data_IF_591615976091
#
_entry.id   IF_591615976091
#
_cell.length_a   1.000
_cell.length_b   1.000
_cell.length_c   1.000
_cell.angle_alpha   90.00
_cell.angle_beta   90.00
_cell.angle_gamma   90.00
#
_symmetry.space_group_name_H-M   'P 1'
#
loop_
_entity.id
_entity.type
_entity.pdbx_description
1 polymer ?
#
# COMPACT_ATOMS: atom_id res chain seq x y z
N UNK A 1 -6.35 14.10 -4.18
CA UNK A 1 -5.55 13.68 -5.35
C UNK A 1 -6.24 13.87 -6.34
N UNK A 2 -7.66 14.64 -6.66
CA UNK A 2 -8.67 14.89 -7.64
C UNK A 2 -8.18 16.18 -8.89
N UNK A 3 -7.06 16.69 -7.93
CA UNK A 3 -6.91 18.25 -8.29
C UNK A 3 -5.49 18.18 -9.63
N UNK A 4 -4.97 16.75 -9.71
CA UNK A 4 -3.84 17.02 -10.42
C UNK A 4 -4.19 16.45 -12.04
N UNK A 5 -3.80 16.84 -13.22
CA UNK A 5 -3.90 15.94 -14.30
C UNK A 5 -3.95 14.16 -14.35
N UNK A 6 -2.66 14.49 -13.61
CA UNK A 6 -2.03 12.74 -13.60
C UNK A 6 -2.80 11.86 -12.69
N UNK A 7 -3.31 12.81 -11.27
CA UNK A 7 -4.20 11.93 -10.12
C UNK A 7 -5.47 11.84 -11.14
N UNK A 8 -6.26 12.49 -11.80
CA UNK A 8 -7.33 12.36 -12.81
C UNK A 8 -7.26 11.75 -13.40
N UNK A 9 -6.21 11.14 -14.44
CA UNK A 9 -6.05 10.05 -15.18
C UNK A 9 -6.31 8.62 -14.49
N UNK A 10 -5.57 8.78 -13.32
CA UNK A 10 -5.08 7.17 -12.82
C UNK A 10 -6.16 7.03 -12.03
N UNK A 11 -7.24 7.96 -11.43
CA UNK A 11 -8.66 7.40 -11.20
C UNK A 11 -9.43 7.08 -12.06
N UNK A 12 -9.77 7.61 -13.37
CA UNK A 12 -10.14 7.07 -14.57
C UNK A 12 -10.07 5.83 -15.18
N UNK A 13 -8.40 5.72 -15.50
CA UNK A 13 -7.85 3.93 -15.36
C UNK A 13 -8.64 3.24 -14.70
N UNK A 14 -8.46 3.59 -13.11
CA UNK A 14 -8.65 2.52 -11.77
C UNK A 14 -10.16 2.20 -11.71
N UNK A 15 -10.98 3.33 -12.53
CA UNK A 15 -12.64 2.71 -12.53
C UNK A 15 -12.80 2.23 -13.57
N UNK A 16 -12.58 2.62 -14.51
CA UNK A 16 -13.11 2.12 -15.92
C UNK A 16 -12.34 2.30 -17.06
N UNK A 17 -11.14 1.06 -17.51
CA UNK A 17 -9.71 1.64 -18.41
C UNK A 17 -10.49 1.42 -19.81
N UNK A 18 -11.63 0.53 -20.33
CA UNK A 18 -12.32 0.82 -21.41
C UNK A 18 -12.93 2.26 -22.15
N UNK A 19 -13.49 3.31 -21.00
CA UNK A 19 -13.70 4.31 -20.89
C UNK A 19 -12.89 5.28 -21.00
N UNK A 20 -11.95 5.14 -20.18
CA UNK A 20 -10.62 6.43 -20.22
C UNK A 20 -9.97 6.03 -21.66
N UNK A 21 -9.48 5.19 -22.02
CA UNK A 21 -9.40 5.16 -23.51
C UNK A 21 -10.29 5.60 -24.66
N UNK A 22 -11.31 5.60 -24.52
CA UNK A 22 -12.41 6.39 -25.17
C UNK A 22 -12.42 7.81 -25.05
N UNK A 23 -12.05 8.08 -23.82
CA UNK A 23 -11.45 9.70 -23.73
C UNK A 23 -10.10 10.31 -24.23
N UNK A 24 -9.36 9.37 -24.48
CA UNK A 24 -8.26 9.51 -24.90
C UNK A 24 -6.88 9.40 -24.01
N UNK A 25 -7.37 9.02 -22.96
CA UNK A 25 -6.81 8.61 -21.99
C UNK A 25 -5.55 7.09 -22.31
N UNK A 26 -4.48 7.50 -22.87
CA UNK A 26 -3.58 6.54 -22.92
C UNK A 26 -3.07 5.60 -21.65
N UNK A 27 -4.02 4.34 -21.27
CA UNK A 27 -3.83 3.89 -20.35
C UNK A 27 -2.67 2.97 -20.17
N UNK A 28 -2.25 2.82 -21.31
CA UNK A 28 -0.83 1.87 -21.39
C UNK A 28 0.19 2.91 -20.93
N UNK A 29 0.29 4.28 -21.20
CA UNK A 29 1.52 5.02 -20.62
C UNK A 29 1.31 5.33 -19.32
N UNK A 30 -0.13 5.35 -18.81
CA UNK A 30 -0.75 5.49 -17.35
C UNK A 30 -0.23 4.21 -16.37
N UNK A 31 -0.24 3.07 -16.62
CA UNK A 31 0.04 2.05 -15.99
C UNK A 31 1.41 1.78 -16.16
N UNK A 32 2.47 2.04 -17.12
CA UNK A 32 3.59 1.70 -17.24
C UNK A 32 4.71 2.81 -16.27
N UNK A 33 3.95 4.43 -16.32
CA UNK A 33 4.28 5.20 -14.87
C UNK A 33 3.78 4.70 -13.55
N UNK A 34 3.19 4.22 -13.14
CA UNK A 34 2.43 3.86 -12.24
C UNK A 34 3.35 2.56 -11.31
N UNK A 35 3.44 1.31 -12.21
CA UNK A 35 4.32 0.33 -12.15
C UNK A 35 5.59 0.75 -11.55
N UNK A 36 6.62 1.82 -12.92
CA UNK A 36 7.79 2.33 -12.76
C UNK A 36 7.93 2.79 -11.27
N UNK A 37 6.71 3.60 -10.92
CA UNK A 37 6.81 4.51 -9.69
C UNK A 37 6.59 3.45 -8.29
N UNK A 38 6.09 2.48 -8.98
CA UNK A 38 6.20 1.58 -7.55
C UNK A 38 7.04 1.05 -7.51
N UNK A 39 7.85 0.35 -8.51
CA UNK A 39 9.12 -0.33 -8.35
C UNK A 39 9.95 0.79 -7.93
N UNK A 40 10.46 1.98 -7.90
CA UNK A 40 11.60 3.02 -7.72
C UNK A 40 11.02 2.60 -6.03
N UNK A 41 10.21 3.24 -5.82
CA UNK A 41 9.67 3.31 -4.48
C UNK A 41 9.63 1.82 -3.42
N UNK A 42 9.36 0.84 -4.31
CA UNK A 42 10.10 -0.01 -3.68
C UNK A 42 11.28 -0.52 -3.79
N UNK A 43 12.01 -0.48 -4.63
CA UNK A 43 13.54 -0.24 -4.87
C UNK A 43 14.27 0.56 -3.56
N UNK A 44 13.67 1.92 -3.43
CA UNK A 44 14.29 2.86 -1.98
C UNK A 44 13.70 2.21 -0.50
N UNK A 45 12.42 1.54 -0.24
CA UNK A 45 12.46 1.06 0.79
C UNK A 45 13.05 -0.59 1.00
N UNK A 46 13.41 -1.47 0.13
CA UNK A 46 14.27 -1.95 0.17
C UNK A 46 15.88 -2.05 0.68
N UNK A 47 15.86 -0.41 0.16
CA UNK A 47 17.60 -0.72 0.47
C UNK A 47 17.78 0.60 2.28
N UNK A 48 16.61 0.80 2.61
CA UNK A 48 16.28 1.52 3.92
C UNK A 48 16.13 0.13 4.58
N UNK A 49 15.31 -0.79 4.79
CA UNK A 49 14.89 -2.59 5.48
C UNK A 49 16.49 -3.11 5.16
N UNK A 50 16.98 -2.99 3.99
CA UNK A 50 18.59 -3.56 3.96
C UNK A 50 19.38 -2.75 5.07
N UNK A 51 19.61 -1.00 5.25
CA UNK A 51 20.20 -0.59 5.84
C UNK A 51 20.10 -0.37 7.37
N UNK A 52 18.96 -0.69 7.38
CA UNK A 52 18.09 -0.95 9.22
C UNK A 52 18.66 -2.32 9.85
N UNK A 53 18.30 -3.21 8.99
CA UNK A 53 18.49 -4.81 9.63
C UNK A 53 19.96 -4.68 9.57
N UNK A 54 21.43 -4.39 8.99
CA UNK A 54 22.41 -4.52 8.71
C UNK A 54 23.01 -5.76 9.01
N UNK A 55 21.77 -7.45 8.15
CA UNK A 55 21.96 -8.06 8.16
C UNK A 55 20.97 -9.11 7.39
N UNK A 56 20.80 -9.96 6.44
CA UNK A 56 19.86 -10.02 5.45
C UNK A 56 18.87 -10.77 6.06
N UNK A 57 18.15 -10.42 7.27
CA UNK A 57 17.57 -11.84 7.70
C UNK A 57 15.86 -11.51 6.96
N UNK A 58 16.00 -12.22 6.57
CA UNK A 58 14.95 -12.32 5.24
C UNK A 58 13.13 -13.10 5.94
N UNK A 59 13.78 -13.13 7.15
CA UNK A 59 12.21 -13.43 7.81
C UNK A 59 11.62 -11.63 8.33
N UNK A 60 12.62 -10.51 8.28
CA UNK A 60 11.52 -9.48 8.45
C UNK A 60 10.58 -8.81 7.93
N UNK A 61 10.83 -9.43 6.87
CA UNK A 61 9.41 -8.39 5.90
C UNK A 61 8.39 -9.51 5.94
N UNK A 62 8.71 -10.70 6.42
CA UNK A 62 7.20 -12.07 6.35
C UNK A 62 6.19 -11.13 6.82
N UNK A 63 4.86 -10.59 6.12
CA UNK A 63 3.39 -10.41 6.88
C UNK A 63 3.41 -8.97 6.72
N UNK A 64 4.79 -8.12 6.32
CA UNK A 64 4.43 -6.61 5.74
C UNK A 64 3.82 -6.39 4.23
N UNK A 65 3.55 -7.30 3.56
CA UNK A 65 2.04 -7.60 2.39
C UNK A 65 0.95 -7.45 3.38
N UNK A 66 0.88 -8.33 3.88
CA UNK A 66 -0.27 -8.26 4.57
C UNK A 66 -0.69 -7.14 5.24
N UNK A 67 -0.17 -6.64 6.31
CA UNK A 67 0.15 -5.34 6.53
C UNK A 67 -0.62 -4.59 5.65
N UNK A 68 0.22 -4.17 4.76
CA UNK A 68 -0.36 -2.80 3.46
C UNK A 68 -1.18 -3.18 2.94
N UNK A 69 -1.64 -4.29 2.70
CA UNK A 69 -3.20 -4.66 2.04
C UNK A 69 -4.25 -4.32 3.09
N UNK A 70 -4.31 -4.89 4.76
CA UNK A 70 -5.18 -4.02 5.77
C UNK A 70 -5.02 -2.53 5.76
N UNK A 71 -3.93 -2.13 5.98
CA UNK A 71 -3.93 -0.48 6.09
C UNK A 71 -4.58 -0.15 4.82
N UNK A 72 -4.36 -0.24 3.60
CA UNK A 72 -4.96 0.29 2.51
C UNK A 72 -6.33 0.20 2.39
N UNK A 73 -6.97 -1.11 2.80
CA UNK A 73 -8.36 -1.41 2.87
C UNK A 73 -9.32 -0.88 4.32
N UNK A 74 -8.51 -0.73 5.21
CA UNK A 74 -9.02 -0.09 6.76
C UNK A 74 -9.17 1.25 6.24
N UNK A 75 -7.97 1.82 5.71
CA UNK A 75 -8.14 3.22 5.32
C UNK A 75 -9.21 3.97 3.74
N UNK A 76 -10.21 2.70 3.53
CA UNK A 76 -11.11 2.93 2.81
C UNK A 76 -10.53 2.98 1.20
N UNK A 77 -9.84 2.71 0.64
CA UNK A 77 -9.35 2.29 -0.69
C UNK A 77 -9.49 0.82 -1.20
N UNK A 78 -10.11 1.44 -2.40
CA UNK A 78 -10.59 -0.24 -3.22
C UNK A 78 -9.92 -0.49 -4.06
N UNK A 79 -9.47 -2.05 -3.08
CA UNK A 79 -8.77 -3.02 -4.13
C UNK A 79 -8.83 -3.37 -5.81
N UNK A 80 -10.10 -3.32 -5.84
CA UNK A 80 -10.65 -3.35 -7.19
C UNK A 80 -10.43 -1.89 -7.88
N UNK A 81 -9.67 -0.68 -7.63
CA UNK A 81 -9.42 0.59 -8.75
C UNK A 81 -10.41 1.70 -8.80
N UNK A 82 -10.32 2.99 -8.81
CA UNK A 82 -11.31 3.62 -9.32
C UNK A 82 -11.93 4.36 -7.84
N UNK A 83 -11.61 4.38 -6.78
CA UNK A 83 -12.15 5.01 -5.57
C UNK A 83 -11.02 4.46 -4.14
N UNK A 84 -11.11 5.89 -3.75
CA UNK A 84 -9.59 5.79 -3.16
C UNK A 84 -9.16 7.19 -1.99
N UNK A 85 -9.29 7.61 -1.43
CA UNK A 85 -7.94 8.53 -0.84
C UNK A 85 -6.88 8.36 -0.29
N UNK A 86 -6.13 9.50 -0.78
CA UNK A 86 -4.15 9.55 0.29
C UNK A 86 -4.35 9.49 1.88
N UNK A 87 -4.95 10.42 1.70
CA UNK A 87 -5.27 10.72 3.41
C UNK A 87 -5.53 9.44 4.30
N UNK A 88 -6.89 8.92 3.75
CA UNK A 88 -7.91 7.97 4.33
C UNK A 88 -6.61 6.33 4.71
N UNK A 89 -5.96 6.28 3.08
CA UNK A 89 -4.46 5.47 3.30
C UNK A 89 -3.74 5.74 4.56
N UNK A 90 -3.29 7.24 4.83
CA UNK A 90 -2.58 7.65 5.75
C UNK A 90 -2.89 7.03 6.99
N UNK A 91 -4.04 7.36 7.01
CA UNK A 91 -4.93 6.96 8.14
C UNK A 91 -4.69 5.62 8.50
N UNK A 92 -5.48 4.79 8.02
CA UNK A 92 -5.21 3.44 8.36
C UNK A 92 -3.57 2.75 7.85
N UNK A 93 -2.85 3.07 7.71
CA UNK A 93 -1.64 3.03 7.93
C UNK A 93 -1.02 3.57 9.31
N UNK A 94 -1.19 4.40 9.70
CA UNK A 94 -0.65 4.77 11.28
C UNK A 94 -2.21 3.88 12.11
N UNK A 95 -2.98 3.83 11.31
CA UNK A 95 -3.94 3.04 13.05
C UNK A 95 -2.85 1.60 12.99
N UNK A 96 -2.60 1.21 11.57
CA UNK A 96 -2.00 -0.40 11.68
C UNK A 96 -0.88 -0.54 12.08
N UNK A 97 0.10 0.44 12.14
CA UNK A 97 1.58 0.76 12.71
C UNK A 97 1.00 0.86 14.39
N UNK A 98 0.28 1.55 14.83
CA UNK A 98 0.17 1.97 16.44
C UNK A 98 -0.29 0.37 17.12
N UNK A 99 -1.28 -0.07 16.46
CA UNK A 99 -1.46 -1.68 16.70
C UNK A 99 -0.35 -2.61 16.81
N UNK A 100 0.45 -2.40 15.60
CA UNK A 100 1.63 -3.30 15.92
C UNK A 100 2.48 -2.45 17.14
N UNK A 101 2.63 -2.17 16.93
CA UNK A 101 3.57 -1.02 18.19
C UNK A 101 3.14 -1.12 19.32
N UNK A 102 1.87 -1.26 19.87
CA UNK A 102 1.27 -1.45 20.95
C UNK A 102 1.60 -2.80 21.10
N UNK A 103 0.96 -4.01 20.47
CA UNK A 103 1.31 -5.05 20.55
C UNK A 103 2.47 -5.71 21.03
N UNK A 104 3.21 -5.33 20.78
CA UNK A 104 4.95 -5.11 20.87
C UNK A 104 5.07 -4.92 22.27
N UNK A 105 4.99 -3.29 22.68
CA UNK A 105 4.93 -2.69 24.02
C UNK A 105 4.37 -3.64 25.22
N UNK A 106 2.83 -3.94 24.78
CA UNK A 106 2.34 -5.31 25.44
C UNK A 106 3.04 -6.79 25.87
N UNK A 107 4.51 -6.72 25.23
CA UNK A 107 4.94 -7.98 25.63
C UNK A 107 4.33 -9.28 24.09
N UNK A 108 3.09 -9.43 23.53
CA UNK A 108 2.54 -10.07 23.10
C UNK A 108 3.80 -10.61 21.88
N UNK A 109 3.91 -12.34 22.00
CA UNK A 109 4.44 -12.72 21.23
C UNK A 109 4.37 -12.73 19.69
N UNK A 110 5.09 -12.59 18.50
CA UNK A 110 5.09 -12.41 17.19
C UNK A 110 4.58 -13.28 16.61
N UNK A 111 3.78 -14.45 17.24
CA UNK A 111 3.43 -15.97 16.52
C UNK A 111 1.71 -15.37 16.77
N UNK A 112 1.30 -14.76 18.09
CA UNK A 112 0.20 -14.41 18.15
C UNK A 112 -0.15 -12.88 17.60
N UNK A 113 0.74 -12.35 17.14
CA UNK A 113 0.57 -10.80 16.72
C UNK A 113 0.31 -11.18 15.06
N UNK A 114 0.64 -12.16 14.22
CA UNK A 114 0.50 -12.67 13.31
C UNK A 114 -1.06 -13.30 12.93
N UNK A 115 -1.52 -14.10 14.06
CA UNK A 115 -2.70 -14.96 14.35
C UNK A 115 -3.58 -13.73 14.02
N UNK A 116 -3.60 -12.47 15.19
CA UNK A 116 -4.34 -11.39 15.25
C UNK A 116 -4.29 -10.39 13.68
N UNK A 117 -3.24 -10.18 12.97
CA UNK A 117 -3.01 -9.70 12.06
C UNK A 117 -3.90 -10.68 10.64
N UNK A 118 -4.34 -11.71 10.93
CA UNK A 118 -5.05 -13.04 10.17
C UNK A 118 -6.34 -12.62 10.41
N UNK A 119 -6.91 -12.66 11.74
CA UNK A 119 -8.18 -12.14 12.21
C UNK A 119 -8.39 -11.05 11.30
N UNK A 120 -7.60 -9.79 11.42
CA UNK A 120 -8.34 -8.71 11.16
C UNK A 120 -8.25 -8.38 9.63
N UNK A 121 -8.40 -9.14 8.39
CA UNK A 121 -8.00 -9.17 7.17
C UNK A 121 -9.25 -10.61 6.71
#
# INVERSE_FOLDING_TARGET
SRKTAFGRSVFAVGGNATAAQLCGINVRRVRILIFTLSGLLAAVTGILLAARLGSGNAGAANGLEFDVIAAVVVGGTALSGGRGSLFGTLLGVLVITLIGNGLVLLGINSFFQQVVRGVII
#
